data_IF_933632499841
#
_entry.id   IF_933632499841
#
_cell.length_a   1.000
_cell.length_b   1.000
_cell.length_c   1.000
_cell.angle_alpha   90.00
_cell.angle_beta   90.00
_cell.angle_gamma   90.00
#
_symmetry.space_group_name_H-M   'P 1'
#
loop_
_entity.id
_entity.type
_entity.pdbx_description
1 polymer ?
#
# COMPACT_ATOMS: atom_id res chain seq x y z
N UNK A 1 -6.59 7.75 14.18
CA UNK A 1 -7.06 6.22 14.35
C UNK A 1 -6.10 5.62 15.01
N UNK A 2 -6.24 4.93 16.26
CA UNK A 2 -5.85 4.66 17.09
C UNK A 2 -5.55 2.91 16.55
N UNK A 3 -4.71 2.28 16.45
CA UNK A 3 -4.18 0.60 15.67
C UNK A 3 -5.25 -0.29 16.52
N UNK A 4 -5.84 0.37 17.78
CA UNK A 4 -6.97 -1.14 18.20
C UNK A 4 -8.50 -0.76 17.58
N UNK A 5 -8.81 0.44 17.19
CA UNK A 5 -9.82 0.77 16.26
C UNK A 5 -9.73 0.44 14.66
N UNK A 6 -8.58 0.07 14.54
CA UNK A 6 -8.23 -0.01 12.69
C UNK A 6 -8.49 -1.32 12.72
N UNK A 7 -8.00 -2.25 13.88
CA UNK A 7 -8.40 -3.76 14.01
C UNK A 7 -9.56 -3.90 14.40
N UNK A 8 -10.55 -3.50 14.72
CA UNK A 8 -11.64 -3.29 15.81
C UNK A 8 -12.60 -3.55 14.36
N UNK A 9 -12.43 -2.72 13.04
CA UNK A 9 -13.22 -2.03 12.19
C UNK A 9 -12.26 -3.25 11.27
N UNK A 10 -11.50 -3.56 11.03
CA UNK A 10 -11.00 -4.54 10.38
C UNK A 10 -11.97 -6.39 10.76
N UNK A 11 -11.90 -6.61 11.90
CA UNK A 11 -12.76 -7.81 12.34
C UNK A 11 -13.87 -7.54 12.08
N UNK A 12 -14.46 -6.78 12.25
CA UNK A 12 -16.12 -6.41 12.42
C UNK A 12 -16.54 -6.59 10.54
N UNK A 13 -15.25 -5.96 9.67
CA UNK A 13 -15.70 -5.85 7.87
C UNK A 13 -15.33 -7.36 7.63
N UNK A 14 -14.66 -7.75 8.40
CA UNK A 14 -14.28 -9.49 7.99
C UNK A 14 -15.08 -10.44 8.44
N UNK A 15 -16.08 -10.12 9.15
CA UNK A 15 -17.20 -11.14 9.66
C UNK A 15 -18.13 -10.36 8.91
N UNK A 16 -18.70 -9.95 7.91
CA UNK A 16 -19.75 -9.09 7.33
C UNK A 16 -19.07 -9.71 5.51
N UNK A 17 -18.21 -10.49 5.40
CA UNK A 17 -17.68 -11.42 4.47
C UNK A 17 -18.27 -12.81 3.62
N UNK A 18 -18.86 -12.95 5.03
CA UNK A 18 -19.87 -14.19 4.92
C UNK A 18 -18.96 -15.69 5.12
N UNK A 19 -19.33 -17.07 5.56
CA UNK A 19 -17.93 -17.70 6.17
C UNK A 19 -17.86 -18.15 4.83
N UNK A 20 -18.07 -18.57 3.49
CA UNK A 20 -17.61 -19.34 2.56
C UNK A 20 -15.82 -18.05 1.66
N UNK A 21 -16.55 -16.81 1.80
CA UNK A 21 -15.03 -15.98 2.20
C UNK A 21 -14.34 -16.31 2.96
N UNK A 22 -14.35 -16.23 3.95
CA UNK A 22 -12.81 -16.04 4.74
C UNK A 22 -12.44 -17.85 4.66
N UNK A 23 -12.70 -18.79 4.35
CA UNK A 23 -12.06 -19.97 4.43
C UNK A 23 -10.99 -19.50 3.19
N UNK A 24 -11.75 -19.28 2.04
CA UNK A 24 -10.81 -18.53 0.98
C UNK A 24 -10.03 -17.30 0.79
N UNK A 25 -9.73 -16.61 2.04
CA UNK A 25 -9.05 -15.32 2.56
C UNK A 25 -7.99 -15.22 2.13
N UNK A 26 -6.99 -16.35 2.06
CA UNK A 26 -5.79 -16.51 1.33
C UNK A 26 -5.61 -16.30 -0.17
N UNK A 27 -6.66 -16.40 -0.93
CA UNK A 27 -6.88 -16.71 -2.29
C UNK A 27 -7.07 -14.98 -3.06
N UNK A 28 -8.14 -14.11 -1.75
CA UNK A 28 -7.57 -12.93 -2.24
C UNK A 28 -7.08 -12.22 -2.86
N UNK A 29 -7.47 -11.21 -3.37
CA UNK A 29 -6.13 -10.04 -3.72
C UNK A 29 -5.79 -9.45 -2.56
N UNK A 30 -4.70 -9.04 -2.13
CA UNK A 30 -3.89 -8.21 -1.96
C UNK A 30 -2.73 -7.42 -2.19
N UNK A 31 -2.46 -6.36 -1.39
CA UNK A 31 -1.92 -5.41 -1.87
C UNK A 31 -0.57 -5.24 -0.29
N UNK A 32 0.79 -5.55 -0.61
CA UNK A 32 1.43 -5.72 0.25
C UNK A 32 2.70 -4.39 -0.20
N UNK A 33 2.59 -3.22 0.90
CA UNK A 33 3.73 -2.01 0.83
C UNK A 33 4.52 -2.00 1.26
N UNK A 34 6.27 -1.91 0.77
CA UNK A 34 6.94 -1.35 1.20
C UNK A 34 7.84 -0.23 1.02
N UNK A 35 8.35 0.66 1.86
CA UNK A 35 9.24 1.79 1.87
C UNK A 35 10.85 1.20 2.16
N UNK A 36 11.31 2.00 1.53
CA UNK A 36 12.68 2.22 1.85
C UNK A 36 13.43 2.94 3.01
N UNK A 37 14.40 3.02 3.03
CA UNK A 37 14.72 3.34 4.27
C UNK A 37 15.41 4.61 3.76
N UNK A 38 16.48 4.44 2.26
CA UNK A 38 16.63 5.43 2.11
C UNK A 38 15.88 6.31 1.56
N UNK A 39 15.94 7.67 1.35
CA UNK A 39 14.93 9.06 1.69
C UNK A 39 15.64 9.89 0.46
N UNK A 40 14.48 10.27 0.52
CA UNK A 40 14.62 11.73 -1.08
C UNK A 40 13.72 12.46 -0.06
N UNK A 41 14.43 14.16 -0.55
CA UNK A 41 14.42 15.14 0.13
C UNK A 41 14.32 16.17 -0.78
N UNK A 42 12.78 16.57 -0.30
CA UNK A 42 11.78 17.22 -1.80
C UNK A 42 12.28 18.98 -1.02
N UNK A 43 11.82 20.01 -1.89
CA UNK A 43 12.18 21.65 -2.50
C UNK A 43 12.03 21.98 -0.69
N UNK A 44 11.13 21.65 0.06
CA UNK A 44 10.83 22.24 1.75
C UNK A 44 11.83 21.30 2.92
N UNK A 45 12.62 20.86 2.09
CA UNK A 45 13.49 20.19 3.02
C UNK A 45 13.49 19.09 3.98
N UNK A 46 11.97 18.38 3.74
CA UNK A 46 11.24 17.53 4.26
C UNK A 46 12.19 16.09 3.48
N UNK A 47 11.66 14.91 4.25
CA UNK A 47 12.33 13.82 3.74
C UNK A 47 10.83 12.80 3.24
N UNK A 48 10.93 11.72 1.97
CA UNK A 48 10.06 11.18 1.73
C UNK A 48 10.69 9.90 1.10
N UNK A 49 10.28 8.67 1.52
CA UNK A 49 10.85 7.04 0.75
C UNK A 49 11.54 8.00 -0.40
N UNK A 50 12.57 7.37 -0.66
CA UNK A 50 13.57 7.40 -2.19
C UNK A 50 12.71 5.99 -3.09
N UNK A 51 12.28 5.23 -2.67
CA UNK A 51 11.39 4.16 -3.29
C UNK A 51 10.40 3.37 -2.67
N UNK A 52 8.92 3.54 -3.02
CA UNK A 52 8.43 2.40 -2.83
C UNK A 52 7.46 1.65 -3.54
N UNK A 53 8.07 0.41 -2.70
CA UNK A 53 7.20 -0.88 -3.92
C UNK A 53 5.63 -1.62 -3.19
N UNK A 54 5.33 -1.85 -3.92
CA UNK A 54 3.82 -2.51 -4.01
C UNK A 54 3.10 -3.73 -5.09
N UNK A 55 3.29 -4.96 -3.86
CA UNK A 55 3.93 -5.83 -4.74
C UNK A 55 1.94 -6.25 -4.51
N UNK A 56 1.32 -6.94 -5.26
CA UNK A 56 0.37 -7.42 -5.45
C UNK A 56 0.05 -9.49 -5.42
N UNK A 57 -0.55 -9.72 -4.45
CA UNK A 57 -0.96 -11.06 -4.32
C UNK A 57 -2.00 -11.48 -4.49
N UNK A 58 -2.21 -12.38 -5.39
CA UNK A 58 -3.30 -13.05 -6.25
C UNK A 58 -3.30 -14.47 -6.00
N UNK A 59 -4.87 -15.18 -5.32
CA UNK A 59 -4.63 -16.68 -5.52
C UNK A 59 -2.97 -17.21 -5.10
N UNK A 60 -2.94 -16.87 -3.58
CA UNK A 60 -1.65 -16.73 -3.23
C UNK A 60 -0.32 -16.95 -3.96
N UNK A 61 -0.68 -16.32 -4.99
CA UNK A 61 1.06 -15.77 -5.61
C UNK A 61 1.04 -14.44 -6.22
N UNK A 62 2.44 -14.16 -6.39
CA UNK A 62 2.45 -12.38 -6.78
C UNK A 62 2.07 -12.22 -8.34
N UNK A 63 1.27 -11.72 -8.62
CA UNK A 63 0.55 -11.34 -9.69
C UNK A 63 1.58 -9.95 -10.26
N UNK A 64 1.49 -9.14 -9.88
CA UNK A 64 2.10 -7.96 -10.53
C UNK A 64 2.98 -7.12 -9.08
N UNK A 65 4.09 -6.17 -9.77
CA UNK A 65 4.93 -5.28 -8.70
C UNK A 65 4.83 -4.15 -9.66
N UNK A 66 4.99 -3.37 -8.21
CA UNK A 66 4.65 -1.36 -8.84
C UNK A 66 5.57 -0.94 -7.91
N UNK A 67 6.66 -0.57 -8.57
CA UNK A 67 8.20 0.83 -8.13
C UNK A 67 7.65 2.34 -7.97
N UNK A 68 7.60 2.82 -6.97
CA UNK A 68 7.13 4.54 -7.15
C UNK A 68 8.63 5.08 -7.02
N UNK A 69 9.58 5.83 -7.96
CA UNK A 69 10.54 6.94 -7.57
C UNK A 69 10.48 8.19 -7.83
N UNK A 70 10.71 8.87 -6.61
CA UNK A 70 10.54 9.95 -6.75
C UNK A 70 11.44 11.09 -7.88
N UNK A 71 12.38 10.20 -8.23
CA UNK A 71 12.96 11.10 -9.52
C UNK A 71 13.71 9.95 -10.17
N UNK A 72 13.86 10.49 -11.63
CA UNK A 72 14.42 9.67 -12.40
C UNK A 72 16.13 10.15 -12.66
N UNK A 73 16.25 10.87 -11.71
CA UNK A 73 18.02 11.08 -11.77
C UNK A 73 19.41 10.11 -11.19
N UNK A 74 18.40 9.43 -10.26
CA UNK A 74 19.13 8.74 -8.85
C UNK A 74 18.42 7.08 -9.56
N UNK A 75 19.85 6.48 -10.35
CA UNK A 75 19.93 5.39 -10.64
C UNK A 75 20.27 4.19 -9.45
N UNK A 76 19.15 3.57 -8.79
CA UNK A 76 19.72 2.93 -7.56
C UNK A 76 20.42 1.24 -8.42
N UNK A 77 21.26 1.41 -7.78
CA UNK A 77 22.34 -0.14 -8.33
C UNK A 77 21.15 -1.36 -8.03
N UNK A 78 20.59 -1.82 -9.09
CA UNK A 78 19.85 -2.73 -9.00
C UNK A 78 20.51 -4.55 -8.73
N UNK A 79 19.90 -5.24 -7.90
CA UNK A 79 20.00 -6.55 -7.77
C UNK A 79 19.40 -6.88 -8.78
N UNK A 80 20.43 -7.88 -9.88
CA UNK A 80 19.74 -8.17 -11.32
C UNK A 80 18.31 -8.53 -11.34
N UNK A 81 17.74 -7.84 -12.56
CA UNK A 81 16.06 -8.45 -12.86
C UNK A 81 15.93 -9.87 -13.64
N UNK A 82 16.92 -10.71 -13.47
CA UNK A 82 17.02 -11.95 -13.42
C UNK A 82 16.78 -13.04 -12.73
N UNK A 83 15.88 -12.34 -11.40
CA UNK A 83 15.44 -13.59 -10.29
C UNK A 83 13.79 -13.13 -10.00
N UNK A 84 13.27 -12.22 -11.38
CA UNK A 84 11.64 -11.92 -11.25
C UNK A 84 11.06 -12.33 -12.70
N UNK A 85 12.00 -12.69 -13.61
CA UNK A 85 11.56 -13.39 -15.14
C UNK A 85 10.09 -13.09 -15.15
N UNK A 86 9.35 -13.82 -14.17
CA UNK A 86 7.97 -14.44 -13.82
C UNK A 86 6.73 -13.32 -13.80
N UNK A 87 7.61 -12.08 -13.36
CA UNK A 87 6.01 -11.18 -12.68
C UNK A 87 6.14 -9.91 -13.25
N UNK A 88 4.61 -9.45 -13.74
CA UNK A 88 4.40 -8.07 -14.46
C UNK A 88 4.88 -7.13 -13.65
N UNK A 89 6.39 -6.56 -13.70
CA UNK A 89 6.98 -5.50 -13.06
C UNK A 89 7.04 -3.90 -13.67
N UNK A 90 6.29 -3.44 -13.14
CA UNK A 90 6.18 -1.83 -13.50
C UNK A 90 7.08 -0.77 -12.40
N UNK A 91 7.67 0.11 -13.39
CA UNK A 91 7.99 1.20 -12.33
C UNK A 91 7.63 2.53 -13.36
N UNK A 92 7.22 3.51 -11.60
CA UNK A 92 6.48 4.83 -11.97
C UNK A 92 7.79 5.70 -11.64
N UNK A 93 8.37 6.50 -12.11
CA UNK A 93 8.69 7.61 -12.13
C UNK A 93 7.99 9.13 -11.52
N UNK A 94 7.91 9.86 -10.72
CA UNK A 94 7.35 10.75 -10.33
C UNK A 94 8.20 11.87 -10.13
N UNK A 95 8.04 13.15 -10.53
CA UNK A 95 8.38 14.56 -9.79
C UNK A 95 7.23 15.29 -8.72
N UNK A 96 7.43 14.90 -7.22
CA UNK A 96 6.88 15.50 -5.87
C UNK A 96 6.40 16.85 -6.58
N UNK A 97 7.67 17.70 -7.15
CA UNK A 97 6.87 18.97 -7.07
C UNK A 97 6.30 19.23 -8.81
N UNK A 98 6.24 18.17 -9.04
CA UNK A 98 4.99 18.46 -10.69
C UNK A 98 3.65 17.79 -10.24
N UNK A 99 2.49 18.67 -10.28
CA UNK A 99 0.85 18.27 -9.58
C UNK A 99 1.27 17.16 -10.59
N UNK A 100 0.92 17.10 -11.96
CA UNK A 100 0.54 16.16 -12.59
C UNK A 100 1.24 14.77 -12.89
N UNK A 101 2.39 14.56 -12.35
CA UNK A 101 3.33 13.76 -12.44
C UNK A 101 2.84 12.92 -10.45
N UNK A 102 2.35 13.73 -9.92
CA UNK A 102 2.31 13.47 -8.43
C UNK A 102 0.77 12.52 -8.32
N UNK A 103 -0.27 13.41 -9.20
CA UNK A 103 -1.54 12.82 -9.60
C UNK A 103 -1.35 11.33 -10.71
N UNK A 104 -0.63 11.31 -11.35
CA UNK A 104 -0.77 10.52 -12.25
C UNK A 104 -0.23 8.78 -11.57
N UNK A 105 0.69 9.26 -10.34
CA UNK A 105 1.31 8.34 -9.57
C UNK A 105 0.48 7.77 -8.25
N UNK A 106 -0.84 8.78 -8.05
CA UNK A 106 -1.65 8.25 -7.20
C UNK A 106 -2.60 7.71 -7.93
N UNK A 107 -3.61 7.94 -9.49
CA UNK A 107 -4.20 7.17 -9.83
C UNK A 107 -3.54 5.63 -10.43
N UNK A 108 -2.22 5.52 -10.70
CA UNK A 108 -1.85 4.35 -11.07
C UNK A 108 -1.59 3.40 -9.94
N UNK A 109 -1.27 4.12 -8.59
CA UNK A 109 -1.49 3.30 -7.49
C UNK A 109 -3.07 3.12 -7.00
N UNK A 110 -4.32 3.84 -7.18
CA UNK A 110 -5.47 3.61 -6.69
C UNK A 110 -5.80 2.14 -8.05
N UNK A 111 -5.61 2.45 -9.16
CA UNK A 111 -5.51 1.34 -10.32
C UNK A 111 -4.95 0.28 -9.56
N UNK A 112 -3.70 0.24 -9.43
CA UNK A 112 -3.29 -1.38 -8.89
C UNK A 112 -4.04 -1.71 -7.35
N UNK A 113 -4.75 -0.79 -6.77
CA UNK A 113 -5.24 -1.39 -5.51
C UNK A 113 -6.57 -1.82 -5.84
N UNK A 114 -7.22 -1.98 -7.16
CA UNK A 114 -8.49 -2.14 -7.36
C UNK A 114 -8.58 -3.40 -7.07
N UNK A 115 -9.71 -4.31 -6.36
CA UNK A 115 -10.37 -5.61 -6.12
C UNK A 115 -9.42 -6.25 -5.29
N UNK A 116 -8.23 -5.41 -4.53
CA UNK A 116 -7.80 -5.87 -3.58
C UNK A 116 -8.69 -6.13 -1.98
N UNK A 117 -8.60 -7.13 -1.35
CA UNK A 117 -9.53 -7.27 -0.13
C UNK A 117 -9.90 -6.15 0.68
N UNK A 118 -10.99 -5.85 0.66
CA UNK A 118 -11.63 -4.30 1.78
C UNK A 118 -10.61 -3.34 0.96
N UNK A 119 -9.86 -3.16 -0.32
CA UNK A 119 -9.32 -2.23 -0.81
C UNK A 119 -7.87 -1.75 0.02
N UNK A 120 -7.46 -2.79 0.89
CA UNK A 120 -6.59 -2.80 2.03
C UNK A 120 -5.00 -2.41 1.23
N UNK A 121 -4.07 -1.99 2.31
CA UNK A 121 -3.07 -1.75 1.93
C UNK A 121 -2.22 -2.49 3.05
N UNK A 122 -1.16 -3.38 3.02
CA UNK A 122 -0.80 -4.47 3.88
C UNK A 122 0.63 -3.76 4.10
N UNK A 123 0.93 -3.51 5.18
CA UNK A 123 2.35 -2.83 5.61
C UNK A 123 3.39 -3.67 6.83
N UNK A 124 4.55 -4.33 6.40
CA UNK A 124 5.26 -4.56 8.02
C UNK A 124 4.85 -3.67 8.85
N UNK A 125 4.40 -4.04 10.14
CA UNK A 125 4.53 -3.23 11.54
C UNK A 125 5.96 -2.16 11.35
N UNK A 126 6.97 -2.68 10.96
CA UNK A 126 7.97 -1.85 11.04
C UNK A 126 8.43 -1.08 9.97
N UNK A 127 7.57 -0.85 8.97
CA UNK A 127 7.04 0.05 8.12
C UNK A 127 6.12 1.07 7.74
N UNK A 128 5.16 0.73 8.58
CA UNK A 128 3.75 1.39 8.75
C UNK A 128 4.11 2.77 9.06
N UNK A 129 4.19 3.51 9.93
CA UNK A 129 4.62 4.15 10.57
C UNK A 129 5.34 5.66 9.04
N UNK A 130 6.08 4.96 8.28
CA UNK A 130 7.19 5.80 7.61
C UNK A 130 6.15 5.90 6.60
N UNK A 131 5.34 4.46 5.99
CA UNK A 131 4.28 4.41 5.00
C UNK A 131 3.41 5.64 5.46
N UNK A 132 2.39 5.82 6.34
CA UNK A 132 1.53 6.62 7.04
C UNK A 132 1.85 8.34 6.64
N UNK A 133 3.22 8.07 7.30
CA UNK A 133 4.13 9.93 6.89
C UNK A 133 4.30 10.10 5.16
N UNK A 134 4.35 9.31 4.65
CA UNK A 134 4.87 9.38 3.39
C UNK A 134 3.65 9.81 2.67
N UNK A 135 2.49 8.96 2.75
CA UNK A 135 0.86 9.31 2.35
C UNK A 135 0.63 10.53 2.67
N UNK A 136 0.76 11.19 4.28
CA UNK A 136 0.06 12.15 4.31
C UNK A 136 1.19 13.67 4.13
N UNK A 137 2.34 12.78 3.97
CA UNK A 137 3.21 14.29 3.18
C UNK A 137 2.35 14.55 1.42
N UNK A 138 2.47 13.12 1.42
CA UNK A 138 1.94 13.31 -0.52
C UNK A 138 0.67 14.44 -0.15
N UNK A 139 -0.30 13.63 0.62
CA UNK A 139 -1.63 14.15 0.44
C UNK A 139 -1.32 15.74 0.57
N UNK A 140 -0.46 15.92 1.59
CA UNK A 140 -0.31 17.78 1.91
C UNK A 140 0.10 18.40 0.56
N UNK A 141 1.26 18.23 -0.08
CA UNK A 141 1.73 18.53 -1.40
C UNK A 141 0.91 18.72 -2.17
N UNK A 142 -0.35 17.15 -2.58
CA UNK A 142 -1.08 17.73 -3.73
C UNK A 142 -2.21 18.52 -3.09
N UNK A 143 -2.50 18.76 -2.15
CA UNK A 143 -3.57 19.42 -1.81
C UNK A 143 -3.30 20.96 -1.53
N UNK A 144 -2.12 21.10 -1.52
CA UNK A 144 -1.71 22.49 -1.71
C UNK A 144 -1.44 22.80 -3.41
N UNK A 145 -0.93 22.08 -4.10
CA UNK A 145 -0.75 21.96 -5.50
C UNK A 145 -2.10 21.61 -6.41
N UNK A 146 -3.39 21.11 -5.97
CA UNK A 146 -4.08 20.68 -6.76
C UNK A 146 -5.57 21.77 -5.70
N UNK A 147 -5.83 23.15 -6.54
CA UNK A 147 -6.86 23.87 -6.14
C UNK A 147 -8.18 23.31 -6.25
N UNK A 148 -8.62 21.84 -5.98
CA UNK A 148 -9.94 20.72 -6.24
C UNK A 148 -9.45 19.77 -5.53
N UNK A 149 -10.36 18.64 -5.22
CA UNK A 149 -10.28 17.11 -4.65
C UNK A 149 -9.99 16.32 -5.30
N UNK A 150 -8.64 15.51 -5.23
CA UNK A 150 -7.79 14.55 -6.03
C UNK A 150 -8.05 13.52 -5.72
N UNK A 151 -7.96 12.04 -6.08
CA UNK A 151 -7.75 10.68 -5.97
C UNK A 151 -6.70 10.15 -4.80
N UNK A 152 -7.17 10.43 -3.53
CA UNK A 152 -5.79 10.17 -2.21
C UNK A 152 -6.21 8.49 -1.81
N UNK A 153 -4.94 7.96 -1.47
CA UNK A 153 -5.54 6.74 -0.69
C UNK A 153 -5.60 7.07 0.82
N UNK A 154 -7.07 6.31 1.15
CA UNK A 154 -6.85 6.76 2.66
C UNK A 154 -6.46 6.31 3.92
N UNK A 155 -5.61 6.75 4.57
CA UNK A 155 -5.01 6.44 5.72
C UNK A 155 -5.77 5.06 6.00
N UNK A 156 -6.79 5.23 6.58
CA UNK A 156 -8.01 3.91 7.42
C UNK A 156 -7.94 2.72 6.49
N UNK A 157 -7.25 2.86 5.46
CA UNK A 157 -6.71 1.62 4.36
C UNK A 157 -5.50 0.80 4.57
N UNK A 158 -4.54 1.34 5.11
CA UNK A 158 -3.39 1.01 5.60
C UNK A 158 -3.30 0.57 7.27
N UNK A 159 -2.69 -0.89 7.29
CA UNK A 159 -3.27 -1.46 8.24
C UNK A 159 -1.91 -2.52 8.33
N UNK A 160 -1.40 -3.10 9.31
CA UNK A 160 0.04 -3.62 9.13
C UNK A 160 -0.42 -5.42 9.29
N UNK A 161 0.86 -5.98 8.57
CA UNK A 161 0.65 -7.36 8.18
C UNK A 161 -0.12 -8.44 9.12
N UNK A 162 0.22 -7.99 10.60
CA UNK A 162 0.57 -8.71 12.26
C UNK A 162 -0.86 -8.35 12.14
N UNK A 163 -1.59 -7.42 12.65
CA UNK A 163 -2.76 -7.05 12.85
C UNK A 163 -4.06 -7.49 12.09
N UNK A 164 -3.48 -7.77 11.04
CA UNK A 164 -4.22 -8.44 9.67
C UNK A 164 -4.27 -9.67 9.98
N UNK A 165 -3.15 -10.65 10.00
CA UNK A 165 -3.46 -12.08 10.59
C UNK A 165 -4.00 -12.13 11.74
N UNK A 166 -4.04 -10.79 12.81
CA UNK A 166 -4.49 -11.29 13.88
C UNK A 166 -6.05 -11.46 13.82
N UNK A 167 -6.82 -10.28 12.85
CA UNK A 167 -7.97 -10.20 12.93
C UNK A 167 -8.57 -11.09 11.97
N UNK A 168 -7.64 -11.91 10.82
CA UNK A 168 -8.48 -12.72 10.19
C UNK A 168 -8.38 -14.55 11.39
N UNK A 169 -7.44 -14.86 12.10
CA UNK A 169 -7.43 -15.63 13.31
C UNK A 169 -8.58 -15.69 14.45
N UNK A 170 -8.44 -14.53 14.59
CA UNK A 170 -9.94 -14.10 15.60
C UNK A 170 -10.88 -14.73 14.80
N UNK A 171 -11.24 -13.76 13.84
CA UNK A 171 -12.41 -14.08 13.12
C UNK A 171 -12.77 -15.81 12.37
N UNK A 172 -12.19 -16.05 12.45
CA UNK A 172 -11.57 -17.81 11.87
C UNK A 172 -12.36 -18.56 13.13
N UNK A 173 -11.52 -18.36 14.47
CA UNK A 173 -11.81 -18.75 15.80
C UNK A 173 -13.41 -18.76 16.32
N UNK A 174 -13.55 -17.65 15.99
CA UNK A 174 -14.96 -17.08 16.46
C UNK A 174 -16.07 -17.47 15.81
N UNK A 175 -15.67 -17.91 14.43
CA UNK A 175 -16.89 -19.17 13.71
C UNK A 175 -17.04 -20.31 13.78
N UNK A 176 -15.40 -20.96 14.10
CA UNK A 176 -15.38 -22.42 14.58
C UNK A 176 -16.11 -22.87 15.88
N UNK A 177 -16.22 -21.49 16.64
CA UNK A 177 -17.03 -21.99 18.07
C UNK A 177 -18.90 -21.77 18.26
N UNK A 178 -19.48 -21.27 17.20
CA UNK A 178 -20.33 -21.07 16.99
C UNK A 178 -21.43 -22.37 16.34
#
# INVERSE_FOLDING_TARGET
MRRDEAQQLLEDKLLFLGDSTLENVHLRRFCLVVTSDETFQLDDGSNIPAETITISMDNGKISSILRFFPSKTRSFKMESVEEFQGHRMRRVYWNPSVVKDSNLMFRTWCHFLERCLLSLLLVPLNKLQSLLDFLRKINEIRTIQNNRPTVSICLSRVICVEDYLSAIQNVINTHVVC
#
